data_IF_576370389092
#
_entry.id   IF_576370389092
#
_cell.length_a   1.000
_cell.length_b   1.000
_cell.length_c   1.000
_cell.angle_alpha   90.00
_cell.angle_beta   90.00
_cell.angle_gamma   90.00
#
_symmetry.space_group_name_H-M   'P 1'
#
loop_
_entity.id
_entity.type
_entity.pdbx_description
1 polymer ?
#
# COMPACT_ATOMS: atom_id res chain seq x y z
N UNK A 1 -27.48 13.05 -15.32
CA UNK A 1 -27.27 11.62 -15.42
C UNK A 1 -25.68 11.76 -15.99
N UNK A 2 -24.62 11.77 -14.78
CA UNK A 2 -24.73 10.70 -13.74
C UNK A 2 -23.00 10.56 -13.73
N UNK A 3 -22.23 10.92 -13.86
CA UNK A 3 -20.71 10.71 -13.66
C UNK A 3 -20.45 9.42 -13.24
N UNK A 4 -20.46 8.10 -13.73
CA UNK A 4 -20.16 6.73 -13.04
C UNK A 4 -18.70 7.04 -12.32
N UNK A 5 -18.72 7.60 -11.29
CA UNK A 5 -17.42 7.34 -10.49
C UNK A 5 -16.59 6.60 -10.84
N UNK A 6 -15.67 6.93 -11.38
CA UNK A 6 -14.34 5.81 -11.75
C UNK A 6 -14.03 5.41 -10.92
N UNK A 7 -14.10 4.08 -10.40
CA UNK A 7 -13.71 3.00 -9.23
C UNK A 7 -12.49 3.69 -9.00
N UNK A 8 -12.12 4.42 -8.39
CA UNK A 8 -11.17 4.99 -7.67
C UNK A 8 -9.79 4.00 -8.12
N UNK A 9 -8.54 3.54 -7.98
CA UNK A 9 -7.13 2.75 -8.74
C UNK A 9 -7.27 2.01 -7.19
N UNK A 10 -7.54 0.28 -7.31
CA UNK A 10 -7.29 0.00 -6.35
C UNK A 10 -5.89 -0.03 -5.78
N UNK A 11 -4.67 -0.10 -6.27
CA UNK A 11 -3.33 0.26 -5.88
C UNK A 11 -3.61 1.67 -4.67
N UNK A 12 -4.24 2.66 -5.00
CA UNK A 12 -4.51 3.98 -4.33
C UNK A 12 -4.36 3.37 -2.63
N UNK A 13 -5.56 2.53 -2.29
CA UNK A 13 -6.12 2.32 -1.29
C UNK A 13 -4.94 0.95 -0.01
N UNK A 14 -4.44 0.30 -1.11
CA UNK A 14 -3.43 -0.78 -0.95
C UNK A 14 -1.61 -0.12 -0.16
N UNK A 15 -1.39 0.88 -1.11
CA UNK A 15 -0.38 2.30 -0.90
C UNK A 15 -0.82 2.69 0.40
N UNK A 16 -2.00 3.83 0.94
CA UNK A 16 -2.27 4.16 1.99
C UNK A 16 -1.71 3.00 3.22
N UNK A 17 -2.50 2.27 2.86
CA UNK A 17 -2.22 1.08 3.84
C UNK A 17 -0.49 0.57 4.22
N UNK A 18 0.28 0.91 3.19
CA UNK A 18 1.35 0.02 3.54
C UNK A 18 2.22 1.20 4.24
N UNK A 19 1.42 2.87 3.77
CA UNK A 19 2.10 3.78 4.46
C UNK A 19 1.75 4.37 6.15
N UNK A 20 0.56 3.74 6.01
CA UNK A 20 0.13 3.76 7.87
C UNK A 20 1.01 2.46 8.63
N UNK A 21 1.18 1.10 8.18
CA UNK A 21 2.07 0.43 8.75
C UNK A 21 3.43 0.83 9.04
N UNK A 22 4.36 1.88 7.95
CA UNK A 22 5.50 2.21 8.01
C UNK A 22 5.50 3.59 8.87
N UNK A 23 4.28 4.22 9.13
CA UNK A 23 4.34 4.93 10.08
C UNK A 23 4.32 4.08 11.50
N UNK A 24 3.25 3.64 11.66
CA UNK A 24 3.40 2.12 12.60
C UNK A 24 4.96 1.59 13.53
N UNK A 25 5.63 0.87 12.06
CA UNK A 25 6.54 0.61 13.02
C UNK A 25 7.79 1.64 13.21
N UNK A 26 7.69 2.89 12.77
CA UNK A 26 8.18 3.97 13.02
C UNK A 26 7.97 4.44 14.84
N UNK A 27 6.88 4.50 15.03
CA UNK A 27 6.56 4.69 16.46
C UNK A 27 6.63 3.66 17.40
N UNK A 28 6.91 2.16 16.63
CA UNK A 28 7.64 1.13 17.60
C UNK A 28 8.33 1.18 17.48
N UNK A 29 9.42 1.55 16.54
CA UNK A 29 11.11 2.03 16.77
C UNK A 29 11.42 3.35 18.04
N UNK A 30 10.43 3.99 18.36
CA UNK A 30 10.38 5.13 18.80
C UNK A 30 10.11 4.82 20.25
N UNK A 31 9.27 3.84 20.48
CA UNK A 31 8.75 3.29 21.64
C UNK A 31 9.77 2.30 22.12
N UNK A 32 10.23 1.72 21.20
CA UNK A 32 11.63 0.66 21.69
C UNK A 32 12.69 1.56 22.33
N UNK A 33 13.13 2.76 21.96
CA UNK A 33 13.83 3.00 22.06
C UNK A 33 13.71 4.37 23.58
N UNK A 34 12.28 4.77 24.22
CA UNK A 34 11.71 4.78 24.70
C UNK A 34 11.73 4.05 26.56
N UNK A 35 11.97 3.03 25.89
CA UNK A 35 11.49 2.10 27.35
C UNK A 35 12.80 2.29 28.14
N UNK A 36 12.47 2.98 29.25
CA UNK A 36 13.64 3.18 30.66
C UNK A 36 13.79 1.85 31.51
N UNK A 37 12.96 1.28 31.18
CA UNK A 37 12.79 0.12 32.17
C UNK A 37 14.53 -1.00 32.45
N UNK A 38 15.25 -0.80 33.33
CA UNK A 38 16.52 -1.30 33.62
C UNK A 38 16.01 -3.02 33.76
N UNK A 39 17.53 -3.17 33.16
CA UNK A 39 17.81 -5.27 33.61
C UNK A 39 17.34 -5.52 32.55
N UNK A 40 16.67 -6.94 32.38
CA UNK A 40 16.69 -8.26 31.81
C UNK A 40 14.71 -7.95 31.06
N UNK A 41 14.20 -7.17 32.02
CA UNK A 41 13.11 -7.31 31.59
C UNK A 41 12.90 -6.22 30.78
N UNK A 42 13.22 -5.14 31.10
CA UNK A 42 13.16 -3.49 29.93
C UNK A 42 14.21 -4.15 28.43
N UNK A 43 15.02 -5.30 28.79
CA UNK A 43 15.64 -5.31 27.08
C UNK A 43 14.75 -6.38 26.77
N UNK A 44 14.11 -7.51 27.34
CA UNK A 44 13.51 -8.48 26.61
C UNK A 44 11.96 -7.21 25.76
N UNK A 45 11.48 -6.27 26.47
CA UNK A 45 10.44 -5.42 26.63
C UNK A 45 10.78 -4.70 25.35
N UNK A 46 12.19 -3.60 24.89
CA UNK A 46 12.75 -3.42 23.65
C UNK A 46 12.83 -4.11 22.60
N UNK A 47 13.35 -5.25 22.91
CA UNK A 47 13.32 -6.31 21.41
C UNK A 47 12.15 -6.90 21.49
N UNK A 48 11.16 -7.22 21.82
CA UNK A 48 9.90 -7.15 21.33
C UNK A 48 9.20 -6.11 20.62
N UNK A 49 9.17 -4.86 21.03
CA UNK A 49 8.86 -3.89 20.47
C UNK A 49 9.49 -3.73 19.26
N UNK A 50 10.80 -4.08 19.29
CA UNK A 50 11.37 -3.78 18.05
C UNK A 50 11.37 -5.06 16.87
N UNK A 51 10.99 -6.29 17.52
CA UNK A 51 10.37 -7.31 16.53
C UNK A 51 8.90 -7.16 15.78
N UNK A 52 7.77 -6.42 16.45
CA UNK A 52 6.67 -6.08 16.11
C UNK A 52 7.17 -4.64 15.04
N UNK A 53 7.80 -3.60 15.58
CA UNK A 53 7.95 -2.84 13.99
C UNK A 53 8.72 -4.02 12.75
N UNK A 54 9.62 -4.43 13.14
CA UNK A 54 9.95 -5.18 11.60
C UNK A 54 9.47 -5.91 11.07
N UNK A 55 8.33 -6.62 12.18
CA UNK A 55 6.99 -7.18 10.99
C UNK A 55 5.86 -6.15 10.61
N UNK A 56 5.93 -5.19 11.27
CA UNK A 56 4.63 -4.25 10.40
C UNK A 56 5.51 -3.19 9.18
N UNK A 57 6.99 -3.37 9.23
CA UNK A 57 7.52 -2.99 8.17
C UNK A 57 7.49 -4.25 7.10
N UNK A 58 7.88 -5.48 6.92
CA UNK A 58 7.88 -6.39 6.58
C UNK A 58 6.63 -6.27 5.77
N UNK A 59 5.46 -6.37 6.52
CA UNK A 59 4.14 -6.03 5.81
C UNK A 59 3.60 -4.45 4.71
N UNK A 60 3.89 -3.45 5.21
CA UNK A 60 4.09 -2.52 4.77
C UNK A 60 5.04 -2.51 3.40
N UNK A 61 6.01 -3.38 3.02
CA UNK A 61 6.54 -3.48 1.77
C UNK A 61 6.24 -5.10 1.17
N UNK A 62 5.70 -5.77 1.39
CA UNK A 62 4.75 -6.20 1.15
C UNK A 62 3.23 -6.13 -0.13
N UNK A 63 2.70 -4.91 0.66
CA UNK A 63 1.55 -4.21 0.68
C UNK A 63 2.10 -3.27 -0.52
N UNK A 64 2.93 -2.35 -0.83
CA UNK A 64 3.87 -1.95 -1.91
C UNK A 64 3.86 -2.54 -3.22
N UNK A 65 4.79 -3.83 -3.02
CA UNK A 65 4.86 -4.51 -4.11
C UNK A 65 3.73 -5.16 -4.61
N UNK A 66 2.75 -5.54 -3.99
CA UNK A 66 1.00 -5.49 -4.52
C UNK A 66 0.37 -4.25 -4.83
N UNK A 67 0.46 -3.20 -4.62
CA UNK A 67 0.20 -1.75 -4.84
C UNK A 67 0.67 -1.57 -6.70
N UNK A 68 2.28 -2.24 -6.43
CA UNK A 68 2.92 -2.28 -7.71
C UNK A 68 2.17 -2.82 -8.53
N UNK A 69 2.12 -4.13 -8.39
CA UNK A 69 1.53 -5.02 -9.59
C UNK A 69 -0.01 -4.69 -9.73
N UNK A 70 -0.22 -3.85 -8.98
CA UNK A 70 -1.91 -3.61 -8.99
C UNK A 70 -1.79 -1.97 -10.17
N UNK A 71 -1.00 -1.72 -9.98
CA UNK A 71 -0.78 -0.33 -10.70
C UNK A 71 -0.53 -1.07 -12.27
N UNK A 72 -0.02 -2.17 -12.46
CA UNK A 72 0.70 -2.63 -13.74
C UNK A 72 -0.77 -2.82 -14.34
N UNK A 73 -1.92 -3.62 -13.36
CA UNK A 73 -2.90 -4.11 -13.93
C UNK A 73 -4.05 -3.22 -14.51
N UNK A 74 -4.18 -2.11 -13.68
CA UNK A 74 -4.86 -1.04 -14.20
C UNK A 74 -4.62 -0.14 -15.14
N UNK A 75 -3.19 -0.06 -15.30
CA UNK A 75 -2.55 0.75 -16.22
C UNK A 75 -2.63 0.15 -17.75
N UNK A 76 -2.60 -1.48 -17.67
CA UNK A 76 -3.30 -2.67 -18.83
C UNK A 76 -4.59 -2.65 -19.45
N UNK A 77 -5.60 -2.49 -18.08
CA UNK A 77 -6.88 -2.43 -18.28
C UNK A 77 -7.33 -0.60 -19.30
N UNK A 78 -6.54 0.30 -18.25
CA UNK A 78 -6.99 1.67 -19.07
C UNK A 78 -6.28 1.91 -20.35
N UNK A 79 -5.24 1.08 -20.89
CA UNK A 79 -4.82 0.67 -22.31
C UNK A 79 -6.54 0.34 -23.32
N UNK A 80 -6.91 -1.31 -22.15
CA UNK A 80 -7.65 -2.04 -23.45
C UNK A 80 -8.74 -0.76 -23.69
N UNK A 81 -9.67 -0.17 -22.83
CA UNK A 81 -10.15 0.49 -22.60
C UNK A 81 -10.46 2.26 -23.71
N UNK A 82 -9.26 2.13 -23.85
CA UNK A 82 -8.84 3.34 -24.71
C UNK A 82 -8.82 2.26 -26.17
N UNK A 83 -8.39 1.89 -26.24
CA UNK A 83 -8.16 0.89 -27.63
C UNK A 83 -9.75 0.56 -28.03
N UNK A 84 -10.77 0.15 -27.21
CA UNK A 84 -12.13 -0.15 -27.98
C UNK A 84 -12.91 1.20 -28.25
N UNK A 85 -12.89 2.27 -27.66
CA UNK A 85 -13.22 3.56 -27.91
C UNK A 85 -12.73 4.04 -29.45
N UNK A 86 -11.20 3.94 -29.78
CA UNK A 86 -11.18 3.80 -30.82
C UNK A 86 -10.90 3.18 -31.75
N UNK A 87 -11.66 1.95 -31.66
CA UNK A 87 -11.86 1.10 -32.58
C UNK A 87 -13.29 0.84 -33.47
N UNK A 88 -13.97 1.00 -31.79
CA UNK A 88 -15.36 1.50 -31.92
C UNK A 88 -16.12 2.75 -32.55
N UNK A 89 -15.30 3.34 -32.74
CA UNK A 89 -15.73 5.10 -33.41
C UNK A 89 -15.40 5.43 -34.80
N UNK A 90 -14.53 4.45 -35.42
CA UNK A 90 -14.47 4.05 -36.47
C UNK A 90 -15.29 3.23 -37.23
N UNK A 91 -16.18 2.18 -36.75
CA UNK A 91 -17.60 1.58 -37.62
C UNK A 91 -18.66 2.39 -37.82
N UNK A 92 -18.54 3.64 -37.48
CA UNK A 92 -19.58 4.95 -37.89
C UNK A 92 -19.77 5.70 -38.50
N UNK A 93 -18.95 5.44 -39.73
CA UNK A 93 -18.70 6.50 -40.77
C UNK A 93 -18.28 5.64 -41.92
N UNK A 94 -19.15 4.58 -42.05
CA UNK A 94 -19.50 3.82 -43.49
C UNK A 94 -20.78 4.01 -43.78
#
# INVERSE_FOLDING_TARGET
MGAREGTAPWSRPVRAQAERLREEADRLRASAGGVTLPGVEGTVLRRRIASHAERAERAARSLERAAEALARHEALLAALARGRRESGGAAQRE
#
